data_IF_345203709081
#
_entry.id   IF_345203709081
#
_cell.length_a   1.000
_cell.length_b   1.000
_cell.length_c   1.000
_cell.angle_alpha   90.00
_cell.angle_beta   90.00
_cell.angle_gamma   90.00
#
_symmetry.space_group_name_H-M   'P 1'
#
loop_
_entity.id
_entity.type
_entity.pdbx_description
1 polymer ?
#
# COMPACT_ATOMS: atom_id res chain seq x y z
N UNK A 1 0.66 -15.61 38.45
CA UNK A 1 1.48 -15.53 37.67
C UNK A 1 1.91 -14.64 36.66
N UNK A 2 2.17 -13.31 37.13
CA UNK A 2 2.58 -12.87 35.84
C UNK A 2 3.67 -12.83 34.82
N UNK A 3 3.46 -13.05 33.58
CA UNK A 3 4.44 -13.32 32.69
C UNK A 3 5.41 -11.56 32.45
N UNK A 4 6.81 -11.80 33.13
CA UNK A 4 7.61 -10.27 32.65
C UNK A 4 7.29 -9.67 31.86
N UNK A 5 6.99 -8.17 31.78
CA UNK A 5 7.14 -7.46 30.26
C UNK A 5 8.64 -7.07 30.27
N UNK A 6 8.69 -7.76 28.96
CA UNK A 6 9.78 -7.19 28.55
C UNK A 6 9.97 -5.81 28.27
N UNK A 7 10.96 -4.71 28.57
CA UNK A 7 11.29 -3.50 28.13
C UNK A 7 11.53 -3.83 26.62
N UNK A 8 11.27 -2.92 25.55
CA UNK A 8 11.64 -2.75 24.51
C UNK A 8 12.90 -2.87 24.27
N UNK A 9 13.82 -3.46 23.91
CA UNK A 9 15.42 -3.35 23.59
C UNK A 9 15.60 -1.98 22.45
N UNK A 10 16.09 -0.97 22.99
CA UNK A 10 16.48 0.13 21.89
C UNK A 10 17.91 -0.08 20.89
N UNK A 11 16.65 -0.85 20.08
CA UNK A 11 17.82 -1.20 18.99
C UNK A 11 17.66 -0.08 18.39
N UNK A 12 19.20 0.49 18.11
CA UNK A 12 19.34 1.62 16.82
C UNK A 12 19.25 0.67 15.84
N UNK A 13 19.06 2.00 14.72
CA UNK A 13 18.69 1.60 13.72
C UNK A 13 19.76 0.85 12.76
N UNK A 14 19.98 -0.02 12.24
CA UNK A 14 20.29 -1.17 11.96
C UNK A 14 21.81 0.28 10.60
N UNK A 15 22.49 0.04 10.85
CA UNK A 15 23.29 1.07 9.63
C UNK A 15 23.39 0.41 8.68
N UNK A 16 22.87 1.01 7.27
CA UNK A 16 22.82 1.04 6.14
C UNK A 16 23.79 0.30 5.56
N UNK A 17 23.99 -1.36 5.22
CA UNK A 17 24.43 -1.90 4.32
C UNK A 17 24.56 -1.24 2.74
N UNK A 18 24.98 -0.31 2.62
CA UNK A 18 25.12 0.47 1.22
C UNK A 18 26.28 0.01 0.80
N UNK A 19 26.72 -1.74 0.20
CA UNK A 19 27.48 -1.72 -0.41
C UNK A 19 27.38 -1.41 -1.57
N UNK A 20 28.64 -0.59 -2.77
CA UNK A 20 29.08 -0.54 -3.89
C UNK A 20 28.04 0.86 -4.48
N UNK A 21 27.29 2.05 -4.18
CA UNK A 21 26.57 2.81 -4.86
C UNK A 21 25.58 2.25 -5.67
N UNK A 22 25.08 1.58 -5.26
CA UNK A 22 23.79 1.07 -5.97
C UNK A 22 22.54 2.10 -5.36
N UNK A 23 21.56 2.61 -5.75
CA UNK A 23 20.54 3.46 -5.19
C UNK A 23 19.81 2.50 -4.25
N UNK A 24 19.32 2.99 -3.26
CA UNK A 24 18.30 2.48 -2.29
C UNK A 24 17.18 2.06 -2.92
N UNK A 25 16.41 0.87 -2.47
CA UNK A 25 15.46 0.65 -3.48
C UNK A 25 14.19 0.02 -1.91
N UNK A 26 13.52 0.35 -2.28
CA UNK A 26 12.20 0.03 -1.51
C UNK A 26 10.80 -0.38 -2.57
N UNK A 27 10.45 -1.70 -1.84
CA UNK A 27 9.11 -1.86 -3.07
C UNK A 27 7.80 -1.70 -2.29
N UNK A 28 7.27 -0.42 -2.57
CA UNK A 28 6.10 0.40 -2.39
C UNK A 28 4.40 -0.23 -2.28
N UNK A 29 4.47 -1.57 -3.65
CA UNK A 29 3.22 -1.64 -4.24
C UNK A 29 3.47 -3.47 -4.13
N UNK A 30 2.89 -3.81 -2.99
CA UNK A 30 2.85 -5.27 -3.12
C UNK A 30 2.04 -6.15 -2.33
N UNK A 31 1.51 -7.09 -2.92
CA UNK A 31 0.41 -7.61 -2.53
C UNK A 31 1.00 -8.88 -1.97
N UNK A 32 0.34 -9.73 -0.63
CA UNK A 32 0.10 -10.92 -0.07
C UNK A 32 -0.73 -11.88 -0.70
N UNK A 33 -0.58 -13.15 -0.06
CA UNK A 33 -1.82 -14.21 -0.06
C UNK A 33 -3.30 -13.61 0.82
N UNK A 34 -3.17 -12.73 1.39
CA UNK A 34 -4.74 -11.83 1.78
C UNK A 34 -5.02 -11.12 1.06
N UNK A 35 -4.59 -10.87 -0.42
CA UNK A 35 -4.67 -10.13 -1.77
C UNK A 35 -5.43 -11.50 -2.31
N UNK A 36 -6.33 -12.07 -1.99
CA UNK A 36 -6.95 -13.42 -2.86
C UNK A 36 -7.02 -13.24 -4.24
N UNK A 37 -6.77 -14.18 -5.28
CA UNK A 37 -6.10 -14.39 -6.57
C UNK A 37 -5.23 -13.53 -7.06
N UNK A 38 -5.04 -12.63 -6.26
CA UNK A 38 -3.75 -11.17 -6.73
C UNK A 38 -2.29 -11.79 -6.08
N UNK A 39 -2.48 -11.66 -5.30
CA UNK A 39 -1.09 -11.79 -4.13
C UNK A 39 -1.02 -13.54 -3.97
N UNK A 40 -0.25 -14.40 -4.00
CA UNK A 40 0.37 -15.71 -3.81
C UNK A 40 1.32 -15.88 -2.43
N UNK A 41 2.35 -15.06 -1.98
CA UNK A 41 3.33 -15.21 -0.90
C UNK A 41 2.77 -14.69 0.64
N UNK A 42 3.05 -15.72 1.09
CA UNK A 42 2.80 -15.27 2.78
C UNK A 42 3.62 -13.58 3.03
N UNK A 43 3.03 -12.99 4.17
CA UNK A 43 4.18 -11.76 4.18
C UNK A 43 6.01 -12.11 5.14
N UNK A 44 5.52 -13.27 5.40
CA UNK A 44 7.26 -13.89 5.84
C UNK A 44 7.63 -14.15 4.64
N UNK A 45 7.43 -14.95 3.55
CA UNK A 45 7.86 -15.54 2.68
C UNK A 45 8.50 -13.68 1.46
N UNK A 46 7.71 -12.99 1.81
CA UNK A 46 8.12 -12.00 0.87
C UNK A 46 9.48 -10.84 1.44
N UNK A 47 9.32 -10.81 2.81
CA UNK A 47 10.38 -10.22 3.81
C UNK A 47 11.50 -10.78 3.64
N UNK A 48 11.67 -12.21 3.42
CA UNK A 48 12.99 -12.84 3.30
C UNK A 48 13.42 -12.94 2.09
N UNK A 49 12.52 -12.41 0.89
CA UNK A 49 13.26 -12.59 -0.70
C UNK A 49 13.38 -11.04 -0.37
N UNK A 50 12.90 -9.89 0.35
CA UNK A 50 13.33 -8.90 0.39
C UNK A 50 14.23 -8.59 0.71
N UNK A 51 14.91 -9.36 2.02
CA UNK A 51 16.07 -9.52 2.59
C UNK A 51 17.33 -10.29 1.59
N UNK A 52 16.79 -10.79 0.88
CA UNK A 52 18.08 -11.75 -0.14
C UNK A 52 17.73 -10.60 -0.71
N UNK A 53 17.02 -9.90 -1.44
CA UNK A 53 17.53 -8.90 -2.69
C UNK A 53 18.18 -7.29 -2.32
N UNK A 54 18.40 -7.49 -0.83
CA UNK A 54 18.84 -6.18 -0.65
C UNK A 54 17.85 -5.05 -0.61
N UNK A 55 16.14 -5.39 -0.12
CA UNK A 55 15.34 -4.24 -0.63
C UNK A 55 15.30 -3.58 0.76
N UNK A 56 15.33 -2.06 0.87
CA UNK A 56 15.53 -1.49 2.19
C UNK A 56 13.91 -1.36 3.26
N UNK A 57 13.34 -1.44 2.24
CA UNK A 57 11.52 -1.47 2.98
C UNK A 57 10.67 -1.70 1.93
N UNK A 58 10.02 -2.56 2.70
CA UNK A 58 8.55 -3.19 1.90
C UNK A 58 7.39 -2.89 2.44
N UNK A 59 6.34 -2.38 1.73
CA UNK A 59 5.07 -1.90 1.89
C UNK A 59 4.06 -3.50 1.14
N UNK A 60 3.10 -3.30 2.24
CA UNK A 60 2.17 -4.32 2.37
C UNK A 60 1.17 -3.70 2.14
N UNK A 61 0.41 -3.36 0.85
CA UNK A 61 -0.57 -3.49 0.37
C UNK A 61 -1.82 -3.78 0.00
N UNK A 62 -2.31 -4.69 0.59
CA UNK A 62 -3.17 -5.82 0.41
C UNK A 62 -4.62 -4.88 -0.02
N UNK A 63 -5.50 -5.52 -0.59
CA UNK A 63 -6.78 -5.39 -1.29
C UNK A 63 -7.68 -4.61 -0.02
N UNK A 64 -8.33 -3.56 0.37
CA UNK A 64 -9.34 -3.12 1.03
C UNK A 64 -8.99 -4.03 2.34
N UNK A 65 -7.99 -3.85 3.04
CA UNK A 65 -7.48 -4.51 4.42
C UNK A 65 -6.14 -4.81 4.57
N UNK A 66 -6.15 -4.84 6.08
CA UNK A 66 -4.49 -4.80 6.78
C UNK A 66 -4.28 -6.37 7.20
N UNK A 67 -5.15 -7.20 6.81
CA UNK A 67 -5.34 -8.39 7.54
C UNK A 67 -3.68 -9.18 7.45
N UNK A 68 -2.34 -8.54 6.56
CA UNK A 68 -1.41 -8.91 6.82
C UNK A 68 -0.06 -8.12 7.24
N UNK A 69 -0.37 -7.35 8.28
CA UNK A 69 0.12 -6.30 8.72
C UNK A 69 1.06 -6.55 10.20
N UNK A 70 0.40 -7.40 10.86
CA UNK A 70 1.49 -8.16 11.92
C UNK A 70 1.92 -9.17 11.75
N UNK A 71 2.10 -10.13 10.52
CA UNK A 71 3.00 -11.04 10.31
C UNK A 71 3.75 -10.33 9.66
N UNK A 72 3.87 -9.72 8.72
CA UNK A 72 4.72 -8.69 8.19
C UNK A 72 5.80 -8.16 9.25
N UNK A 73 5.55 -7.14 10.09
CA UNK A 73 5.80 -6.42 11.20
C UNK A 73 6.50 -7.38 12.08
N UNK A 74 6.29 -8.95 12.20
CA UNK A 74 6.97 -10.12 12.79
C UNK A 74 8.52 -10.28 12.06
N UNK A 75 7.91 -10.42 10.82
CA UNK A 75 8.75 -10.95 10.41
C UNK A 75 10.04 -10.01 9.79
N UNK A 76 9.75 -8.84 9.72
CA UNK A 76 11.19 -7.95 9.43
C UNK A 76 12.02 -8.09 10.86
N UNK A 77 11.60 -8.27 11.89
CA UNK A 77 12.44 -8.24 13.17
C UNK A 77 13.83 -8.70 13.05
N UNK A 78 14.71 -8.03 12.98
CA UNK A 78 16.01 -8.67 12.74
C UNK A 78 16.36 -8.82 11.68
N UNK A 79 15.46 -8.72 10.25
CA UNK A 79 15.72 -9.01 8.97
C UNK A 79 16.60 -7.86 8.07
N UNK A 80 16.41 -6.74 8.85
CA UNK A 80 16.98 -5.78 7.83
C UNK A 80 16.38 -4.45 7.12
N UNK A 81 15.26 -5.29 6.71
CA UNK A 81 14.02 -4.79 6.16
C UNK A 81 13.34 -3.49 6.98
N UNK A 82 12.68 -2.44 6.30
CA UNK A 82 11.68 -1.50 6.83
C UNK A 82 10.42 -2.13 7.16
N UNK A 83 9.49 -2.06 7.45
CA UNK A 83 8.41 -1.92 7.45
C UNK A 83 7.64 -0.67 6.54
N UNK A 84 6.72 -0.99 5.77
CA UNK A 84 5.84 0.13 5.11
C UNK A 84 3.90 -0.68 5.34
N UNK A 85 3.22 0.25 6.28
CA UNK A 85 1.65 -0.21 5.70
C UNK A 85 0.85 0.69 5.56
N UNK A 86 0.13 -0.11 4.35
CA UNK A 86 -0.88 0.66 3.22
C UNK A 86 -1.75 0.11 2.70
N UNK A 87 -2.39 -0.27 1.83
CA UNK A 87 -3.59 -0.84 1.21
C UNK A 87 -3.74 -0.01 -0.08
N UNK A 88 -4.48 -1.15 -0.70
CA UNK A 88 -4.71 -0.57 -2.30
C UNK A 88 -6.50 -0.63 -2.07
N UNK A 89 -6.92 0.48 -2.28
CA UNK A 89 -8.47 0.85 -2.16
C UNK A 89 -9.07 0.69 -3.22
N UNK A 90 -10.21 -0.67 -3.30
CA UNK A 90 -10.66 -0.68 -4.78
C UNK A 90 -11.95 0.82 -4.76
N UNK A 91 -11.92 1.23 -5.20
CA UNK A 91 -12.95 1.77 -5.79
C UNK A 91 -14.37 1.83 -7.35
N UNK A 92 -15.64 2.04 -6.70
CA UNK A 92 -16.25 1.83 -8.04
C UNK A 92 -16.75 0.45 -8.22
N UNK A 93 -16.55 0.00 -7.04
CA UNK A 93 -16.96 -1.91 -7.24
C UNK A 93 -18.02 -2.29 -7.85
N UNK A 94 -18.49 -2.90 -9.33
CA UNK A 94 -19.96 -2.79 -9.35
C UNK A 94 -20.31 -4.46 -8.60
N UNK A 95 -19.62 -5.44 -8.62
CA UNK A 95 -19.59 -6.61 -7.86
C UNK A 95 -18.42 -6.49 -6.81
N UNK A 96 -18.89 -8.27 -5.88
CA UNK A 96 -17.68 -8.46 -5.19
C UNK A 96 -16.68 -8.72 -5.46
N UNK A 97 -15.83 -8.11 -4.85
CA UNK A 97 -14.06 -9.12 -5.09
C UNK A 97 -14.16 -10.69 -4.51
N UNK A 98 -14.71 -10.99 -3.76
CA UNK A 98 -14.42 -12.28 -3.62
C UNK A 98 -14.63 -13.40 -4.85
N UNK A 99 -13.60 -14.23 -4.94
CA UNK A 99 -13.62 -15.18 -6.12
C UNK A 99 -14.17 -14.66 -7.41
N UNK A 100 -14.05 -13.07 -7.93
CA UNK A 100 -13.57 -12.87 -9.07
C UNK A 100 -11.89 -12.13 -9.48
N UNK A 101 -11.52 -13.11 -10.46
CA UNK A 101 -10.30 -12.17 -10.72
C UNK A 101 -10.27 -10.93 -11.55
N UNK A 102 -9.48 -10.00 -10.79
CA UNK A 102 -9.82 -8.63 -11.74
C UNK A 102 -11.03 -7.82 -11.84
N UNK A 103 -11.83 -7.58 -10.54
CA UNK A 103 -13.02 -7.21 -10.49
C UNK A 103 -12.69 -5.97 -11.00
N UNK A 104 -14.27 -5.32 -11.77
CA UNK A 104 -14.19 -3.74 -12.01
C UNK A 104 -13.77 -3.11 -11.16
N UNK A 105 -13.79 -1.71 -11.04
CA UNK A 105 -13.49 -0.24 -10.53
C UNK A 105 -11.90 -0.09 -10.39
N UNK A 106 -11.44 1.23 -9.82
CA UNK A 106 -10.16 1.78 -9.95
C UNK A 106 -9.31 1.39 -8.99
N UNK A 107 -8.11 1.51 -8.61
CA UNK A 107 -7.27 1.74 -7.00
C UNK A 107 -6.62 2.60 -6.90
N UNK A 108 -6.41 2.62 -5.84
CA UNK A 108 -6.32 4.05 -5.11
C UNK A 108 -5.13 3.51 -3.80
N UNK A 109 -3.97 3.58 -3.87
CA UNK A 109 -2.44 2.78 -3.58
C UNK A 109 -2.25 3.84 -2.43
N UNK A 110 -2.83 3.72 -1.41
CA UNK A 110 -2.50 4.68 -0.02
C UNK A 110 -1.16 3.51 0.57
N UNK A 111 -0.30 4.60 1.19
CA UNK A 111 0.47 4.37 2.63
C UNK A 111 0.60 4.91 3.37
N UNK A 112 0.64 4.67 4.36
CA UNK A 112 0.86 5.25 5.89
C UNK A 112 2.38 6.23 6.16
N UNK A 113 2.18 7.56 6.29
CA UNK A 113 3.36 8.13 6.94
C UNK A 113 3.55 7.48 8.26
N UNK A 114 2.29 7.51 9.25
CA UNK A 114 2.91 7.34 10.69
C UNK A 114 2.00 6.61 11.56
N UNK A 115 1.74 6.03 12.54
CA UNK A 115 0.83 5.55 13.17
C UNK A 115 -0.58 6.19 13.44
N UNK A 116 -0.89 7.54 12.87
CA UNK A 116 -1.90 8.58 12.63
C UNK A 116 -2.45 8.10 11.73
N UNK A 117 -1.27 7.71 10.20
CA UNK A 117 -2.19 7.45 9.35
C UNK A 117 -2.21 6.09 8.81
N UNK A 118 -1.91 4.94 9.93
CA UNK A 118 -1.92 4.07 10.09
C UNK A 118 -3.70 3.87 10.41
N UNK A 119 -3.89 4.46 11.93
CA UNK A 119 -5.25 4.64 12.98
C UNK A 119 -6.10 5.48 11.24
N UNK A 120 -5.71 6.17 10.77
CA UNK A 120 -6.86 6.90 9.73
C UNK A 120 -7.28 5.93 8.72
N UNK A 121 -6.15 5.63 7.77
CA UNK A 121 -6.24 4.24 6.97
C UNK A 121 -7.59 3.16 7.29
N UNK A 122 -6.92 2.36 8.42
CA UNK A 122 -7.56 1.83 8.92
C UNK A 122 -9.25 2.15 9.16
N UNK A 123 -9.64 3.37 9.73
CA UNK A 123 -10.96 3.66 10.03
C UNK A 123 -11.70 3.37 8.92
N UNK A 124 -10.75 4.28 7.46
CA UNK A 124 -11.55 4.97 6.60
C UNK A 124 -11.83 2.91 5.44
N UNK A 125 -10.99 2.38 5.76
CA UNK A 125 -11.49 0.84 5.42
C UNK A 125 -12.57 0.24 6.06
N UNK A 126 -12.66 0.28 7.28
CA UNK A 126 -13.67 -0.17 8.03
C UNK A 126 -14.78 0.73 7.82
N UNK A 127 -15.37 2.03 7.66
CA UNK A 127 -16.16 2.40 7.25
C UNK A 127 -16.36 1.93 5.95
N UNK A 128 -15.75 1.88 4.93
CA UNK A 128 -16.40 1.59 3.53
C UNK A 128 -16.79 -0.18 3.34
N UNK A 129 -15.97 -0.51 4.42
CA UNK A 129 -16.80 -2.12 4.72
C UNK A 129 -17.69 -2.15 5.03
N UNK A 130 -18.21 -1.28 5.85
CA UNK A 130 -19.42 -1.33 6.65
C UNK A 130 -20.51 -0.72 6.22
N UNK A 131 -20.37 -0.08 5.16
CA UNK A 131 -20.99 1.03 3.90
C UNK A 131 -21.46 -0.63 2.89
N UNK A 132 -20.60 -1.07 2.48
CA UNK A 132 -20.77 -2.11 1.35
C UNK A 132 -20.82 -3.11 1.60
N UNK A 133 -20.79 -3.66 2.56
CA UNK A 133 -20.49 -5.00 2.99
C UNK A 133 -19.61 -6.14 2.95
N UNK A 134 -19.83 -7.11 3.01
CA UNK A 134 -18.45 -7.85 2.80
C UNK A 134 -18.23 -8.45 1.30
N UNK A 135 -16.94 -8.09 1.17
CA UNK A 135 -16.44 -8.27 -0.15
C UNK A 135 -16.40 -6.87 -1.15
N UNK A 136 -17.45 -6.14 -0.79
CA UNK A 136 -17.75 -4.80 -1.75
C UNK A 136 -17.74 -3.42 -0.66
N UNK A 137 -16.41 -3.01 -0.30
CA UNK A 137 -16.11 -1.74 0.31
C UNK A 137 -16.67 -0.83 -0.40
N UNK A 138 -17.33 0.34 -0.11
CA UNK A 138 -17.67 1.51 -0.65
C UNK A 138 -17.10 2.86 -0.05
N UNK A 139 -15.58 3.28 -0.78
CA UNK A 139 -15.24 4.54 -0.77
C UNK A 139 -16.17 5.83 -1.31
N UNK A 140 -15.65 6.86 -0.84
CA UNK A 140 -15.78 8.01 -1.00
C UNK A 140 -14.61 8.77 -1.22
N UNK A 141 -14.48 9.46 -2.11
CA UNK A 141 -12.89 10.29 -2.78
C UNK A 141 -13.01 11.24 -1.82
N UNK A 142 -14.11 12.15 -1.50
CA UNK A 142 -14.14 13.20 -0.69
C UNK A 142 -13.69 12.62 0.69
N UNK A 143 -14.24 11.93 1.09
CA UNK A 143 -14.01 11.30 2.85
C UNK A 143 -12.93 10.71 2.84
N UNK A 144 -12.29 10.32 1.66
CA UNK A 144 -10.67 9.85 2.02
C UNK A 144 -9.99 11.26 1.48
N UNK A 145 -10.08 11.89 1.05
CA UNK A 145 -9.39 13.52 1.17
C UNK A 145 -9.36 13.99 2.61
N UNK A 146 -10.64 13.98 3.51
CA UNK A 146 -10.60 14.47 4.41
C UNK A 146 -9.89 13.69 5.71
N UNK A 147 -10.10 12.38 5.31
CA UNK A 147 -9.33 11.25 6.49
C UNK A 147 -7.62 11.13 6.54
N UNK A 148 -7.38 11.77 5.18
CA UNK A 148 -5.80 11.84 5.24
C UNK A 148 -4.85 12.38 5.94
N UNK A 149 -5.49 13.69 6.49
CA UNK A 149 -5.16 14.54 7.26
C UNK A 149 -3.49 15.15 7.41
N UNK A 150 -3.13 14.86 5.91
CA UNK A 150 -1.41 14.58 5.87
C UNK A 150 -0.76 13.67 6.31
N UNK A 151 -1.18 12.19 6.60
CA UNK A 151 -0.48 11.49 7.23
C UNK A 151 -0.53 10.56 5.59
N UNK A 152 -0.69 10.11 4.86
CA UNK A 152 -0.85 9.42 3.78
C UNK A 152 0.45 10.06 3.08
N UNK A 153 0.48 9.04 2.08
CA UNK A 153 1.21 9.06 0.58
C UNK A 153 0.24 8.54 -0.22
N UNK A 154 -0.68 9.66 -1.10
CA UNK A 154 -1.17 8.25 -2.52
C UNK A 154 -0.12 8.08 -3.65
N UNK A 155 0.22 6.62 -4.10
CA UNK A 155 1.00 6.68 -5.00
C UNK A 155 -0.33 6.55 -6.21
N UNK A 156 0.43 6.98 -7.50
CA UNK A 156 -0.87 7.06 -9.04
C UNK A 156 -1.24 5.10 -9.37
N UNK A 157 -0.40 4.43 -8.70
CA UNK A 157 -0.84 3.07 -8.95
C UNK A 157 -0.82 2.20 -9.98
N UNK A 158 -0.80 1.10 -9.82
CA UNK A 158 -0.97 0.17 -11.38
C UNK A 158 -2.04 0.18 -12.27
N UNK A 159 -1.58 -0.45 -13.62
CA UNK A 159 -2.80 -0.38 -14.39
C UNK A 159 -4.16 0.49 -14.15
N UNK A 160 -4.57 0.09 -12.86
CA UNK A 160 -6.28 0.41 -13.10
C UNK A 160 -6.24 2.02 -11.28
N UNK A 161 -5.07 2.50 -11.34
CA UNK A 161 -4.67 3.71 -10.78
C UNK A 161 -5.39 4.39 -11.81
N UNK A 162 -6.15 5.66 -11.27
CA UNK A 162 -6.70 6.43 -12.32
C UNK A 162 -5.54 7.08 -13.17
N UNK A 163 -4.61 7.88 -13.23
CA UNK A 163 -3.39 7.96 -13.70
C UNK A 163 -3.28 7.59 -14.90
N UNK A 164 -2.31 5.74 -14.70
CA UNK A 164 -1.90 4.96 -15.91
C UNK A 164 -3.36 4.54 -16.71
N UNK A 165 -4.22 4.57 -15.96
CA UNK A 165 -5.88 4.39 -16.79
C UNK A 165 -6.10 4.94 -18.20
N UNK A 166 -6.41 6.70 -17.21
CA UNK A 166 -5.96 7.58 -18.40
C UNK A 166 -5.32 7.74 -19.07
N UNK A 167 -3.86 7.31 -18.91
CA UNK A 167 -2.61 7.35 -19.87
C UNK A 167 -3.30 6.58 -21.01
N UNK A 168 -3.81 5.41 -20.67
CA UNK A 168 -4.10 4.23 -21.65
C UNK A 168 -5.43 5.24 -22.21
N UNK A 169 -6.53 5.25 -21.67
CA UNK A 169 -7.38 5.74 -22.37
C UNK A 169 -7.82 6.79 -23.49
N UNK A 170 -7.29 7.78 -22.28
CA UNK A 170 -6.92 9.41 -23.23
C UNK A 170 -5.84 10.19 -23.36
N UNK A 171 -4.27 9.80 -23.03
CA UNK A 171 -3.48 10.21 -23.64
C UNK A 171 -2.89 11.11 -22.43
N UNK A 172 -1.69 11.85 -22.44
CA UNK A 172 -1.00 12.32 -21.37
C UNK A 172 -2.00 13.51 -20.50
N UNK A 173 -2.80 13.97 -21.52
CA UNK A 173 -3.49 15.77 -21.14
C UNK A 173 -4.29 14.65 -19.69
N UNK A 174 -4.83 13.45 -19.99
CA UNK A 174 -5.89 13.31 -19.81
C UNK A 174 -5.21 12.47 -17.78
N UNK A 175 -4.51 11.96 -18.10
CA UNK A 175 -3.46 11.35 -17.22
C UNK A 175 -2.92 12.50 -16.54
N UNK A 176 -2.29 14.16 -16.84
CA UNK A 176 -2.15 15.47 -16.39
C UNK A 176 -3.19 15.61 -15.29
N UNK A 177 -4.48 15.59 -15.82
CA UNK A 177 -5.50 15.60 -15.16
C UNK A 177 -5.95 15.30 -13.76
N UNK A 178 -6.07 13.59 -14.39
CA UNK A 178 -6.23 12.50 -12.95
C UNK A 178 -5.09 13.48 -11.96
N UNK A 179 -4.06 12.69 -12.82
CA UNK A 179 -2.67 13.66 -11.76
C UNK A 179 -2.95 14.91 -10.79
N UNK A 180 -3.49 15.64 -11.50
CA UNK A 180 -3.96 17.14 -10.78
C UNK A 180 -4.67 17.18 -9.76
N UNK A 181 -5.97 15.81 -9.68
CA UNK A 181 -7.07 15.64 -9.21
C UNK A 181 -6.39 14.80 -7.42
N UNK A 182 -5.85 14.11 -8.03
CA UNK A 182 -4.84 13.61 -6.91
C UNK A 182 -4.23 14.39 -6.08
N UNK A 183 -3.41 15.17 -7.06
CA UNK A 183 -2.61 16.39 -5.81
C UNK A 183 -4.02 17.96 -5.31
N UNK A 184 -5.13 17.91 -5.89
CA UNK A 184 -5.83 18.68 -5.32
C UNK A 184 -6.39 17.93 -4.15
N UNK A 185 -6.90 17.14 -3.77
CA UNK A 185 -7.09 15.71 -2.95
C UNK A 185 -6.39 15.93 -1.43
N UNK A 186 -5.32 15.15 -1.95
CA UNK A 186 -4.03 15.07 -1.37
C UNK A 186 -2.94 15.54 -0.70
N UNK A 187 -2.41 16.81 -1.36
CA UNK A 187 -1.53 17.66 -1.34
C UNK A 187 -0.58 17.12 -2.12
N UNK A 188 0.42 17.89 -2.81
CA UNK A 188 1.93 17.45 -3.53
C UNK A 188 3.00 16.76 -3.14
N UNK A 189 2.74 17.23 -1.84
CA UNK A 189 4.22 16.71 -0.97
C UNK A 189 3.37 15.40 -0.03
N UNK A 190 2.28 14.71 -0.51
CA UNK A 190 1.63 13.26 -0.37
C UNK A 190 1.61 12.77 -2.01
N UNK A 191 1.43 12.86 -3.15
CA UNK A 191 1.49 12.28 -4.50
C UNK A 191 2.63 12.08 -4.65
N UNK A 192 3.03 10.49 -5.49
CA UNK A 192 3.82 10.24 -5.33
C UNK A 192 3.71 9.76 -7.12
N UNK A 193 4.46 9.91 -8.29
CA UNK A 193 4.10 8.61 -9.23
C UNK A 193 5.00 7.24 -8.91
N UNK A 194 3.80 6.35 -9.48
CA UNK A 194 4.48 5.03 -9.46
C UNK A 194 4.91 4.80 -10.96
N UNK A 195 5.74 3.91 -10.53
CA UNK A 195 6.45 3.75 -12.35
C UNK A 195 6.92 1.97 -12.32
N UNK A 196 6.12 0.98 -12.67
CA UNK A 196 5.98 -0.61 -12.58
C UNK A 196 7.15 -0.81 -13.88
N UNK A 197 7.86 -2.28 -13.26
CA UNK A 197 8.25 -2.58 -14.77
C UNK A 197 8.15 -4.05 -14.42
N UNK A 198 7.94 -4.51 -15.15
CA UNK A 198 7.85 -6.21 -15.28
C UNK A 198 8.59 -6.99 -16.27
N UNK A 199 10.07 -6.30 -16.51
CA UNK A 199 10.66 -6.58 -17.72
C UNK A 199 10.44 -7.04 -18.90
N UNK A 200 9.30 -6.69 -19.38
CA UNK A 200 8.28 -6.94 -20.31
C UNK A 200 9.01 -5.91 -21.60
N UNK A 201 9.24 -6.63 -22.99
CA UNK A 201 9.66 -5.76 -23.75
C UNK A 201 8.24 -5.01 -24.44
#
# INVERSE_FOLDING_TARGET
PQRPQQEPADAAPPETAGGDGAPAWAELHCHSSYSFLDGASDPDALVAEAARRGVEALALTDHDGMYGVVRLAEATRGSGVGTIFGAELSLGLSERQNGIPDPEGSHLLVLARDPDGYGRLAGAITTAQMRGGKGRPVYDLTELAAAHGGHWVALTGCRKGAVPAALTTGGPDAAEAELCALVEMFGRDNVVVELTDHDQP
#
